data_IF_279882083434
#
_entry.id   IF_279882083434
#
_cell.length_a   1.000
_cell.length_b   1.000
_cell.length_c   1.000
_cell.angle_alpha   90.00
_cell.angle_beta   90.00
_cell.angle_gamma   90.00
#
_symmetry.space_group_name_H-M   'P 1'
#
loop_
_entity.id
_entity.type
_entity.pdbx_description
1 polymer ?
#
# COMPACT_ATOMS: atom_id res chain seq x y z
N UNK A 1 -15.31 8.63 2.85
CA UNK A 1 -15.38 7.32 3.12
C UNK A 1 -15.59 6.01 2.22
N UNK A 2 -14.53 5.35 2.56
CA UNK A 2 -14.47 4.21 1.43
C UNK A 2 -14.40 2.90 1.64
N UNK A 3 -15.65 2.34 0.64
CA UNK A 3 -16.25 0.91 1.11
C UNK A 3 -14.91 0.07 0.49
N UNK A 4 -15.13 -1.18 1.19
CA UNK A 4 -14.04 -2.78 0.79
C UNK A 4 -14.94 -3.43 -0.11
N UNK A 5 -14.31 -3.39 -1.46
CA UNK A 5 -14.75 -5.12 -2.13
C UNK A 5 -13.41 -5.72 -2.24
N UNK A 6 -13.04 -6.77 -1.48
CA UNK A 6 -12.39 -8.03 -1.56
C UNK A 6 -12.54 -8.16 -2.94
N UNK A 7 -11.26 -8.67 -3.28
CA UNK A 7 -10.49 -9.28 -4.82
C UNK A 7 -10.93 -7.60 -6.06
N UNK A 8 -11.29 -6.82 -5.35
CA UNK A 8 -11.68 -5.50 -6.19
C UNK A 8 -11.42 -4.35 -6.30
N UNK A 9 -11.37 -3.49 -5.22
CA UNK A 9 -10.80 -2.34 -4.22
C UNK A 9 -11.41 -1.71 -3.27
N UNK A 10 -11.31 -0.49 -3.15
CA UNK A 10 -11.34 0.39 -1.69
C UNK A 10 -11.77 1.20 -2.61
N UNK A 11 -13.38 1.82 -2.09
CA UNK A 11 -13.78 2.96 -3.01
C UNK A 11 -13.93 3.43 -4.22
N UNK A 12 -12.89 4.21 -4.57
CA UNK A 12 -12.91 4.54 -6.15
C UNK A 12 -11.72 3.96 -6.96
N UNK A 13 -10.51 3.46 -5.67
CA UNK A 13 -9.13 2.70 -6.04
C UNK A 13 -9.70 1.16 -6.41
N UNK A 14 -9.68 0.98 -7.84
CA UNK A 14 -9.95 -0.28 -7.84
C UNK A 14 -8.28 -1.13 -8.51
N UNK A 15 -8.63 -2.68 -8.25
CA UNK A 15 -7.47 -3.43 -8.58
C UNK A 15 -7.36 -3.48 -9.98
N UNK A 16 -6.16 -3.42 -10.96
CA UNK A 16 -5.71 -3.60 -12.54
C UNK A 16 -5.79 -1.84 -12.93
N UNK A 17 -6.21 -1.18 -12.37
CA UNK A 17 -6.08 0.68 -12.67
C UNK A 17 -4.67 1.20 -13.05
N UNK A 18 -4.38 1.87 -13.72
CA UNK A 18 -2.66 2.11 -14.08
C UNK A 18 -2.63 2.94 -12.85
N UNK A 19 -1.71 3.09 -12.48
CA UNK A 19 -0.66 3.98 -11.87
C UNK A 19 -1.18 6.14 -12.57
N UNK A 20 -1.12 5.94 -13.81
CA UNK A 20 -1.69 7.35 -13.94
C UNK A 20 -2.96 7.83 -13.90
N UNK A 21 -4.26 6.45 -14.22
CA UNK A 21 -5.37 6.54 -13.70
C UNK A 21 -5.41 6.91 -12.40
N UNK A 22 -4.54 6.27 -11.88
CA UNK A 22 -4.85 6.54 -10.15
C UNK A 22 -4.63 7.43 -9.52
N UNK A 23 -3.29 8.13 -10.33
CA UNK A 23 -2.85 8.98 -9.80
C UNK A 23 -3.26 10.51 -10.03
N UNK A 24 -4.33 10.47 -11.66
CA UNK A 24 -4.92 11.32 -11.88
C UNK A 24 -6.17 11.44 -10.86
N UNK A 25 -7.20 10.41 -10.49
CA UNK A 25 -7.60 10.53 -9.96
C UNK A 25 -7.38 10.79 -8.53
N UNK A 26 -6.33 10.52 -7.62
CA UNK A 26 -5.80 11.19 -6.10
C UNK A 26 -5.57 12.59 -6.38
N UNK A 27 -5.23 13.55 -7.50
CA UNK A 27 -4.43 14.52 -8.01
C UNK A 27 -5.91 15.58 -7.66
N UNK A 28 -7.05 14.94 -8.15
CA UNK A 28 -8.55 15.51 -8.39
C UNK A 28 -9.07 15.47 -7.26
N UNK A 29 -8.58 14.86 -5.94
CA UNK A 29 -9.41 15.36 -5.28
C UNK A 29 -8.33 15.83 -3.83
N UNK A 30 -7.62 16.71 -3.69
CA UNK A 30 -6.77 17.16 -2.96
C UNK A 30 -7.29 17.32 -1.28
N UNK A 31 -8.32 17.62 -1.13
CA UNK A 31 -8.76 17.43 0.33
C UNK A 31 -9.01 16.27 0.88
N UNK A 32 -8.79 15.23 -0.05
CA UNK A 32 -9.00 13.94 0.46
C UNK A 32 -8.08 12.99 0.54
N UNK A 33 -6.92 13.32 -0.30
CA UNK A 33 -5.70 12.95 -0.60
C UNK A 33 -4.38 14.26 -0.43
N UNK A 34 -4.35 14.59 0.64
CA UNK A 34 -3.44 15.85 0.39
C UNK A 34 -2.23 15.40 0.33
N UNK A 35 -1.67 13.89 0.76
CA UNK A 35 -0.26 13.83 0.38
C UNK A 35 0.10 12.46 -0.37
N UNK A 36 0.73 12.39 -1.48
CA UNK A 36 1.04 11.41 -2.40
C UNK A 36 2.57 11.87 -2.52
N UNK A 37 3.16 10.52 -2.08
CA UNK A 37 4.82 9.73 -1.87
C UNK A 37 4.58 8.38 -2.93
N UNK A 38 5.77 9.09 -3.78
CA UNK A 38 5.82 7.60 -4.44
C UNK A 38 7.70 7.31 -4.62
N UNK A 39 7.09 5.73 -4.78
CA UNK A 39 8.67 5.21 -4.27
C UNK A 39 8.65 4.01 -4.90
N UNK A 40 10.19 4.21 -6.18
CA UNK A 40 10.34 3.50 -7.21
C UNK A 40 11.62 3.49 -6.86
N UNK A 41 12.45 2.23 -7.75
CA UNK A 41 13.55 1.60 -7.89
C UNK A 41 14.08 2.07 -8.49
N UNK A 42 15.13 3.34 -8.91
CA UNK A 42 16.18 3.61 -10.08
C UNK A 42 16.86 2.39 -10.39
N UNK A 43 17.20 1.55 -10.04
CA UNK A 43 18.25 0.44 -10.67
C UNK A 43 17.48 -0.49 -11.53
N UNK A 44 16.19 -0.87 -10.54
CA UNK A 44 14.97 -1.93 -11.86
C UNK A 44 13.89 -1.55 -11.57
N UNK A 45 13.33 -0.48 -12.54
CA UNK A 45 12.28 0.09 -12.30
C UNK A 45 10.94 -0.57 -12.85
N UNK A 46 11.45 -1.38 -13.58
CA UNK A 46 10.65 -2.44 -14.42
C UNK A 46 10.35 -3.25 -13.76
N UNK A 47 11.30 -4.29 -13.03
CA UNK A 47 10.83 -5.52 -12.15
C UNK A 47 10.73 -5.34 -10.73
N UNK A 48 11.04 -3.61 -10.15
CA UNK A 48 10.52 -3.45 -8.64
C UNK A 48 9.50 -3.00 -9.19
N UNK A 49 8.03 -3.25 -7.79
CA UNK A 49 6.70 -2.60 -7.62
C UNK A 49 7.32 -0.94 -7.11
N UNK A 50 6.06 -0.09 -7.80
CA UNK A 50 5.92 0.95 -7.48
C UNK A 50 5.47 0.92 -6.08
N UNK A 51 5.18 1.94 -5.27
CA UNK A 51 4.59 2.27 -4.32
C UNK A 51 4.07 3.79 -4.18
N UNK A 52 2.91 3.62 -4.00
CA UNK A 52 2.47 5.22 -3.61
C UNK A 52 1.54 5.05 -2.05
N UNK A 53 2.35 5.51 -1.19
CA UNK A 53 1.79 6.14 0.08
C UNK A 53 1.02 7.25 0.05
N UNK A 54 -0.07 6.81 1.19
CA UNK A 54 -1.15 8.18 1.43
C UNK A 54 -1.46 8.13 2.74
N UNK A 55 -0.37 8.49 3.81
CA UNK A 55 0.08 9.26 5.15
C UNK A 55 -1.23 9.02 5.44
N UNK A 56 -2.06 10.46 4.68
CA UNK A 56 -2.89 11.35 5.63
C UNK A 56 -4.29 10.04 5.84
N UNK A 57 -4.37 9.16 4.54
CA UNK A 57 -5.39 8.27 4.59
C UNK A 57 -5.24 6.57 5.26
N UNK A 58 -3.62 6.53 5.88
CA UNK A 58 -3.30 5.30 6.22
C UNK A 58 -3.41 4.02 4.88
N UNK A 59 -2.84 4.81 3.87
CA UNK A 59 -2.94 3.55 2.56
C UNK A 59 -1.46 3.25 2.43
N UNK A 60 -1.66 2.50 1.58
CA UNK A 60 -0.14 2.02 0.77
C UNK A 60 -0.55 1.41 -0.74
N UNK A 61 -0.19 1.80 -1.70
CA UNK A 61 -0.44 1.29 -3.16
C UNK A 61 0.42 0.73 -3.56
N UNK A 62 -0.03 -0.66 -4.16
CA UNK A 62 1.30 -0.93 -5.20
C UNK A 62 0.83 -1.82 -6.02
N UNK A 63 1.78 -1.36 -7.10
CA UNK A 63 2.06 -0.99 -8.54
C UNK A 63 2.98 -2.30 -8.49
N UNK A 64 2.40 -3.38 -10.19
CA UNK A 64 2.94 -3.68 -11.03
C UNK A 64 4.34 -3.11 -11.75
N UNK A 65 5.67 -3.40 -11.48
CA UNK A 65 6.74 -2.64 -12.25
C UNK A 65 6.52 -2.11 -13.69
N UNK A 66 5.98 -3.22 -14.06
CA UNK A 66 6.19 -3.73 -15.81
C UNK A 66 4.98 -3.07 -16.76
N UNK A 67 3.67 -3.32 -15.71
CA UNK A 67 2.34 -3.27 -16.11
C UNK A 67 1.90 -1.66 -15.44
N UNK A 68 2.30 -1.54 -15.07
CA UNK A 68 2.17 0.05 -13.99
C UNK A 68 0.45 -0.01 -13.26
N UNK A 69 0.22 -1.27 -13.16
CA UNK A 69 -1.05 -1.98 -12.81
C UNK A 69 -1.22 -1.69 -11.44
N UNK A 70 -2.18 -1.08 -11.02
CA UNK A 70 -2.50 -1.19 -9.24
C UNK A 70 -2.98 -2.95 -8.72
N UNK A 71 -2.06 -3.58 -8.13
CA UNK A 71 -2.22 -5.12 -7.98
C UNK A 71 -2.34 -5.17 -6.11
N UNK A 72 -1.86 -4.07 -5.10
CA UNK A 72 -2.19 -4.55 -3.89
C UNK A 72 -2.95 -2.82 -3.12
N UNK A 73 -3.53 -2.84 -2.24
CA UNK A 73 -4.00 -1.73 -1.59
C UNK A 73 -4.44 -2.36 -0.29
N UNK A 74 -3.17 -1.75 0.76
CA UNK A 74 -2.91 -1.94 1.99
C UNK A 74 -3.72 -0.85 2.61
N UNK A 75 -4.26 -0.72 3.89
CA UNK A 75 -4.32 -0.11 5.11
C UNK A 75 -3.36 -0.65 6.04
N UNK A 76 -2.48 0.62 6.24
CA UNK A 76 -1.41 0.36 7.31
C UNK A 76 -1.43 1.21 8.63
N UNK A 77 -2.55 2.19 8.08
CA UNK A 77 -3.05 2.64 9.77
C UNK A 77 -4.39 3.13 9.76
N UNK A 78 -5.11 2.63 10.92
CA UNK A 78 -6.30 2.18 10.98
C UNK A 78 -6.84 4.17 11.92
N UNK A 79 -8.42 4.16 11.14
CA UNK A 79 -8.39 5.13 12.18
C UNK A 79 -8.65 6.51 10.74
N UNK A 80 -7.49 6.79 10.30
CA UNK A 80 -7.20 7.58 9.23
C UNK A 80 -8.52 8.31 7.62
N UNK A 81 -8.86 7.27 7.68
CA UNK A 81 -10.14 6.63 6.28
C UNK A 81 -11.52 6.01 7.06
N UNK A 82 -12.20 6.63 7.02
CA UNK A 82 -13.24 5.82 7.22
C UNK A 82 -13.61 4.72 6.17
N UNK A 83 -13.61 3.34 6.68
CA UNK A 83 -13.40 2.01 6.38
C UNK A 83 -14.78 1.29 6.56
N UNK A 84 -15.91 1.04 5.08
CA UNK A 84 -16.56 0.40 5.61
C UNK A 84 -16.81 -1.24 4.57
N UNK A 85 -17.64 -2.15 5.48
CA UNK A 85 -17.55 -3.63 4.59
C UNK A 85 -19.22 -3.78 4.32
N UNK A 86 -19.59 -4.64 3.56
CA UNK A 86 -21.44 -4.82 4.00
C UNK A 86 -22.01 -3.58 4.84
N UNK A 87 -21.58 -2.59 4.83
CA UNK A 87 -22.86 -1.39 5.85
C UNK A 87 -22.17 -1.82 7.12
N UNK A 88 -20.88 -1.88 7.62
CA UNK A 88 -20.51 -2.34 8.72
C UNK A 88 -19.32 -1.28 9.11
N UNK A 89 -18.93 -0.76 9.76
CA UNK A 89 -17.83 0.10 10.00
C UNK A 89 -16.86 -0.99 10.08
N UNK A 90 -15.46 -0.73 9.64
CA UNK A 90 -14.30 -1.38 9.75
C UNK A 90 -13.58 -0.53 10.01
N UNK A 91 -12.78 -0.80 11.52
CA UNK A 91 -11.52 0.19 12.12
C UNK A 91 -11.80 1.47 12.17
N UNK A 92 -13.22 2.15 12.47
CA UNK A 92 -12.89 3.74 12.69
C UNK A 92 -12.52 4.05 14.24
N UNK A 93 -12.56 2.57 15.36
CA UNK A 93 -12.50 3.27 16.66
C UNK A 93 -11.03 2.12 16.65
N UNK A 94 -9.76 2.33 15.53
CA UNK A 94 -8.71 1.87 15.69
C UNK A 94 -8.62 0.20 14.95
N UNK A 95 -7.41 -0.07 14.95
CA UNK A 95 -7.15 -1.51 14.46
C UNK A 95 -8.06 -2.56 15.28
N UNK A 96 -8.22 -3.46 14.20
CA UNK A 96 -9.36 -4.70 14.88
C UNK A 96 -8.39 -5.96 15.25
N UNK A 97 -9.40 -6.91 16.22
CA UNK A 97 -8.81 -7.89 16.87
C UNK A 97 -9.09 -8.46 15.74
N UNK A 98 -8.08 -10.04 15.80
CA UNK A 98 -8.51 -11.35 14.95
C UNK A 98 -9.67 -11.54 15.90
N UNK A 99 -10.53 -11.77 16.93
CA UNK A 99 -12.16 -12.47 17.08
C UNK A 99 -12.82 -11.35 16.46
N UNK A 100 -12.79 -10.19 16.37
CA UNK A 100 -13.94 -9.09 15.45
C UNK A 100 -14.25 -9.51 14.08
N UNK A 101 -12.33 -9.41 13.75
CA UNK A 101 -12.86 -10.11 12.12
C UNK A 101 -13.53 -11.52 11.70
N UNK A 102 -12.87 -12.70 12.24
CA UNK A 102 -13.04 -13.84 12.51
C UNK A 102 -14.76 -13.93 12.95
N UNK A 103 -15.28 -13.62 13.97
CA UNK A 103 -16.71 -13.83 14.43
C UNK A 103 -17.28 -13.13 13.78
N UNK A 104 -17.00 -11.52 14.02
CA UNK A 104 -18.35 -10.57 13.39
C UNK A 104 -18.21 -10.17 12.39
N UNK A 105 -17.37 -10.24 11.36
CA UNK A 105 -16.82 -9.34 10.10
C UNK A 105 -16.75 -10.36 8.95
N UNK A 106 -16.21 -11.19 8.65
CA UNK A 106 -15.84 -12.22 7.78
C UNK A 106 -16.29 -13.76 7.88
N UNK A 107 -16.10 -13.96 9.17
CA UNK A 107 -16.78 -15.59 9.43
C UNK A 107 -15.46 -16.59 9.51
N UNK A 108 -15.59 -17.35 10.37
CA UNK A 108 -14.59 -18.28 10.53
C UNK A 108 -14.49 -19.21 9.49
N UNK A 109 -14.59 -19.08 8.43
CA UNK A 109 -14.73 -20.18 7.58
C UNK A 109 -13.39 -20.25 6.54
N UNK A 110 -12.22 -19.37 6.99
CA UNK A 110 -10.85 -19.82 5.78
C UNK A 110 -9.76 -19.73 6.86
N UNK A 111 -8.72 -20.28 6.22
CA UNK A 111 -7.40 -20.59 6.84
C UNK A 111 -6.11 -19.35 7.03
N UNK A 112 -5.61 -19.46 7.66
CA UNK A 112 -3.98 -17.90 7.79
C UNK A 112 -2.95 -19.12 8.01
N UNK A 113 -2.29 -18.26 7.64
CA UNK A 113 -0.34 -19.21 7.14
C UNK A 113 0.51 -18.32 8.19
N UNK A 114 0.45 -18.53 9.15
CA UNK A 114 2.36 -17.79 9.63
C UNK A 114 3.40 -17.82 9.03
N UNK A 115 3.70 -16.86 9.40
CA UNK A 115 5.28 -17.07 8.12
C UNK A 115 6.40 -16.08 9.00
N UNK A 116 6.86 -17.62 9.30
CA UNK A 116 8.07 -17.46 10.19
C UNK A 116 9.47 -16.50 10.29
N UNK A 117 10.02 -16.18 8.87
CA UNK A 117 10.69 -14.88 8.52
C UNK A 117 10.22 -14.04 9.10
N UNK A 118 9.29 -13.47 9.27
CA UNK A 118 8.52 -12.16 9.21
C UNK A 118 7.94 -12.27 10.75
N UNK A 119 7.45 -13.50 11.57
CA UNK A 119 6.45 -13.47 12.48
C UNK A 119 5.20 -12.66 12.22
N UNK A 120 4.51 -13.02 11.07
CA UNK A 120 3.42 -12.27 11.18
C UNK A 120 2.64 -13.90 10.31
N UNK A 121 1.39 -13.87 11.17
CA UNK A 121 0.45 -14.49 10.72
C UNK A 121 -0.64 -13.55 10.14
N UNK A 122 -0.89 -14.26 8.55
CA UNK A 122 -2.30 -13.88 8.45
C UNK A 122 -2.84 -14.43 7.52
N UNK A 123 -4.10 -14.40 8.19
CA UNK A 123 -5.61 -14.22 8.17
C UNK A 123 -6.19 -14.29 6.62
N UNK A 124 -6.67 -14.93 5.54
CA UNK A 124 -6.63 -14.64 4.41
C UNK A 124 -7.84 -15.32 3.51
N UNK A 125 -8.97 -14.00 3.36
CA UNK A 125 -10.01 -14.63 3.07
C UNK A 125 -10.00 -14.19 1.03
N UNK A 126 -10.86 -14.57 0.44
CA UNK A 126 -10.94 -14.27 -0.89
C UNK A 126 -10.87 -12.85 -1.44
N UNK A 127 -9.60 -12.66 -1.91
CA UNK A 127 -9.33 -11.33 -2.27
C UNK A 127 -8.84 -9.87 -1.22
N UNK A 128 -9.08 -10.36 0.00
CA UNK A 128 -8.49 -10.22 0.89
C UNK A 128 -7.82 -10.40 2.23
N UNK A 129 -6.69 -9.98 2.73
CA UNK A 129 -6.27 -10.64 4.14
C UNK A 129 -5.75 -9.43 5.28
N UNK A 130 -6.06 -9.91 6.34
CA UNK A 130 -5.77 -9.62 7.84
C UNK A 130 -4.40 -10.11 8.19
N UNK A 131 -2.88 -9.08 8.42
CA UNK A 131 -1.62 -9.54 8.93
C UNK A 131 -2.23 -9.25 10.91
N UNK A 132 -1.36 -10.10 11.43
CA UNK A 132 -0.97 -9.76 12.66
C UNK A 132 0.15 -10.19 13.04
N UNK A 133 1.15 -9.20 13.18
CA UNK A 133 2.48 -9.01 13.54
C UNK A 133 2.64 -9.78 15.07
N UNK A 134 3.15 -11.11 15.36
CA UNK A 134 3.34 -11.45 16.69
C UNK A 134 4.84 -10.89 17.04
N UNK A 135 5.28 -11.09 18.31
CA UNK A 135 6.50 -10.84 19.29
C UNK A 135 7.34 -11.92 19.75
N UNK A 136 8.25 -11.77 19.86
CA UNK A 136 9.49 -12.50 19.68
C UNK A 136 8.69 -14.03 20.75
N UNK A 137 8.98 -13.37 21.97
CA UNK A 137 8.65 -14.06 23.23
C UNK A 137 7.34 -15.25 22.72
N UNK A 138 6.24 -14.48 22.25
CA UNK A 138 4.87 -14.82 21.87
C UNK A 138 5.25 -16.38 20.88
N UNK A 139 6.63 -15.96 19.87
CA UNK A 139 5.95 -16.92 18.82
C UNK A 139 6.98 -18.11 19.96
N UNK A 140 8.10 -18.05 20.55
CA UNK A 140 8.93 -19.06 20.98
C UNK A 140 8.15 -19.90 22.30
N UNK A 141 6.83 -19.16 22.60
CA UNK A 141 6.44 -20.17 23.76
C UNK A 141 5.08 -20.87 22.73
N UNK A 142 4.77 -20.51 20.94
CA UNK A 142 3.93 -21.22 20.20
C UNK A 142 4.83 -22.54 19.47
N UNK A 143 4.95 -23.41 20.01
CA UNK A 143 5.21 -24.75 19.66
C UNK A 143 4.95 -25.09 17.69
N UNK A 144 3.33 -24.78 17.95
CA UNK A 144 3.23 -25.25 16.10
C UNK A 144 2.41 -24.12 15.68
N UNK A 145 2.23 -23.70 14.72
CA UNK A 145 1.27 -22.61 13.43
C UNK A 145 0.06 -23.06 13.70
N UNK A 146 -0.03 -24.23 14.58
CA UNK A 146 -1.73 -24.60 14.68
C UNK A 146 -2.44 -24.06 16.46
N UNK A 147 -1.16 -23.38 17.02
CA UNK A 147 -1.97 -22.73 18.31
C UNK A 147 -1.65 -21.64 17.88
N UNK A 148 -1.82 -20.63 17.33
CA UNK A 148 -1.45 -19.36 16.66
C UNK A 148 -2.66 -18.71 16.66
N UNK A 149 -4.18 -19.36 15.82
CA UNK A 149 -5.21 -19.35 15.99
C UNK A 149 -5.50 -19.38 17.16
N UNK A 150 -5.47 -19.91 18.27
CA UNK A 150 -5.35 -20.06 19.61
C UNK A 150 -5.26 -18.92 20.66
N UNK A 151 -4.15 -18.60 20.37
CA UNK A 151 -3.23 -17.61 20.68
C UNK A 151 -4.56 -16.16 20.92
N UNK A 152 -4.60 -16.36 19.00
CA UNK A 152 -5.45 -14.96 18.72
C UNK A 152 -6.00 -15.21 19.10
N UNK A 153 -7.05 -15.65 19.22
CA UNK A 153 -8.15 -15.57 20.12
C UNK A 153 -8.63 -15.13 21.71
N UNK A 154 -6.98 -15.00 22.09
CA UNK A 154 -7.45 -14.56 23.48
C UNK A 154 -6.94 -13.31 23.99
N UNK A 155 -7.56 -12.78 24.94
CA UNK A 155 -7.18 -11.02 25.46
C UNK A 155 -5.87 -10.83 25.01
N UNK A 156 -4.92 -11.75 24.78
CA UNK A 156 -2.98 -11.08 24.60
C UNK A 156 -2.73 -11.18 23.45
N UNK A 157 -4.10 -11.17 22.50
CA UNK A 157 -3.59 -10.82 21.09
C UNK A 157 -3.10 -10.11 20.55
N UNK A 158 -2.29 -9.70 19.63
CA UNK A 158 -1.67 -8.44 19.26
C UNK A 158 -3.20 -8.00 18.17
N UNK A 159 -3.37 -6.53 17.88
CA UNK A 159 -4.19 -6.23 17.07
C UNK A 159 -3.82 -6.59 15.30
N UNK A 160 -4.36 -6.27 14.48
CA UNK A 160 -4.54 -6.34 13.07
C UNK A 160 -3.53 -5.54 12.95
N UNK A 161 -2.30 -6.09 12.65
CA UNK A 161 -1.23 -4.84 12.08
C UNK A 161 -1.30 -4.21 10.46
N UNK A 162 -1.74 -4.64 9.42
CA UNK A 162 -2.47 -4.43 8.43
C UNK A 162 -3.63 -5.26 7.40
N UNK A 163 -4.22 -4.59 6.43
CA UNK A 163 -5.10 -4.95 5.72
C UNK A 163 -5.12 -5.03 4.32
N UNK A 164 -4.93 -5.92 3.70
CA UNK A 164 -4.59 -5.71 1.81
C UNK A 164 -5.79 -6.58 1.04
N UNK A 165 -5.95 -5.71 0.19
CA UNK A 165 -7.21 -6.09 -0.85
C UNK A 165 -6.04 -6.43 -1.49
N UNK A 166 -6.31 -7.44 -2.40
CA UNK A 166 -5.65 -7.67 -4.10
C UNK A 166 -6.50 -8.83 -4.52
N UNK A 167 -6.33 -9.02 -5.73
CA UNK A 167 -6.96 -10.07 -6.70
C UNK A 167 -6.67 -11.82 -6.77
N UNK A 168 -7.29 -12.31 -6.36
CA UNK A 168 -7.59 -13.81 -6.15
C UNK A 168 -7.82 -14.22 -5.07
N UNK A 169 -7.66 -15.52 -4.80
CA UNK A 169 -8.79 -16.32 -3.87
C UNK A 169 -8.02 -16.25 -2.37
N UNK A 170 -6.73 -16.53 -2.39
CA UNK A 170 -5.92 -16.51 -1.21
C UNK A 170 -4.64 -15.64 -1.13
N UNK A 171 -4.19 -15.27 0.07
CA UNK A 171 -2.95 -13.82 -0.10
C UNK A 171 -1.29 -14.84 -0.80
N UNK A 172 -1.56 -16.26 -0.31
CA UNK A 172 -0.37 -16.85 -1.01
C UNK A 172 -0.22 -17.29 -2.76
N UNK A 173 -1.30 -16.91 -3.18
CA UNK A 173 -1.39 -16.54 -4.55
C UNK A 173 -0.87 -15.26 -4.99
N UNK A 174 -0.91 -14.41 -4.16
CA UNK A 174 -0.56 -13.26 -4.91
C UNK A 174 0.94 -13.03 -4.42
N UNK A 175 1.62 -13.64 -3.73
CA UNK A 175 3.01 -14.08 -3.58
C UNK A 175 4.08 -15.06 -4.55
N UNK A 176 2.79 -15.59 -5.06
CA UNK A 176 3.20 -16.39 -6.59
C UNK A 176 3.38 -15.66 -7.75
N UNK A 177 2.88 -14.72 -7.90
CA UNK A 177 2.51 -13.15 -8.69
C UNK A 177 4.35 -12.56 -8.45
N UNK A 178 4.90 -12.71 -9.61
CA UNK A 178 6.09 -11.43 -9.34
C UNK A 178 6.15 -10.26 -9.16
N UNK A 179 5.27 -10.13 -7.50
CA UNK A 179 5.70 -8.77 -7.07
C UNK A 179 6.39 -9.38 -6.00
N UNK A 180 7.59 -9.30 -5.93
CA UNK A 180 8.59 -9.47 -4.54
C UNK A 180 8.40 -8.16 -3.49
N UNK A 181 7.89 -9.38 -2.64
CA UNK A 181 6.50 -8.94 -1.49
C UNK A 181 7.78 -8.49 -0.27
N UNK A 182 8.67 -8.09 -0.73
CA UNK A 182 9.65 -7.45 0.62
C UNK A 182 8.87 -6.48 1.60
N UNK A 183 8.70 -6.97 2.66
CA UNK A 183 7.47 -6.24 3.21
C UNK A 183 8.46 -5.51 4.38
N UNK A 184 9.43 -5.44 4.20
CA UNK A 184 10.38 -5.34 4.87
C UNK A 184 11.53 -4.16 5.17
N UNK A 185 11.16 -3.10 4.02
CA UNK A 185 11.89 -1.95 3.70
C UNK A 185 11.22 -0.83 3.49
N UNK A 186 10.94 -0.02 4.39
CA UNK A 186 11.26 0.74 5.17
C UNK A 186 10.38 0.76 6.64
N UNK A 187 10.70 0.36 7.53
CA UNK A 187 10.59 0.98 8.87
C UNK A 187 11.22 0.83 10.11
N UNK A 188 12.33 1.42 9.27
CA UNK A 188 13.52 1.68 10.43
C UNK A 188 14.53 2.78 9.94
N UNK A 189 14.07 3.35 11.10
CA UNK A 189 15.40 4.70 11.06
C UNK A 189 16.57 4.41 11.10
N UNK A 190 17.30 4.08 10.33
CA UNK A 190 18.74 3.43 9.92
C UNK A 190 19.41 4.61 8.85
N UNK A 191 19.83 5.41 9.05
CA UNK A 191 20.67 6.26 8.13
C UNK A 191 20.18 5.58 6.66
N UNK A 192 19.73 6.71 5.83
CA UNK A 192 19.71 6.82 4.25
C UNK A 192 20.89 6.91 3.73
N UNK A 193 22.01 5.75 3.14
CA UNK A 193 22.67 5.92 2.17
C UNK A 193 22.60 5.47 0.76
N UNK A 194 22.62 6.09 -0.18
CA UNK A 194 22.74 5.90 -1.59
C UNK A 194 21.41 5.16 -2.50
N UNK A 195 20.77 5.66 -3.18
CA UNK A 195 20.45 5.77 -4.26
C UNK A 195 18.68 5.65 -4.38
N UNK A 196 17.92 5.53 -3.61
CA UNK A 196 16.48 5.65 -3.17
C UNK A 196 15.76 7.27 -3.20
N UNK A 197 15.47 7.62 -4.65
CA UNK A 197 15.17 9.00 -4.78
C UNK A 197 13.75 9.22 -4.54
N UNK A 198 13.30 9.88 -3.50
CA UNK A 198 12.33 10.44 -2.50
C UNK A 198 11.85 11.49 -3.94
N UNK A 199 10.38 11.38 -4.64
CA UNK A 199 9.83 12.25 -5.47
C UNK A 199 9.03 13.23 -4.07
N UNK A 200 9.21 14.10 -3.62
CA UNK A 200 8.30 14.66 -2.36
C UNK A 200 7.45 15.42 -3.48
N UNK A 201 6.12 15.60 -3.81
CA UNK A 201 4.88 16.59 -4.31
C UNK A 201 4.83 16.80 -2.85
N UNK A 202 5.60 18.32 -2.54
CA UNK A 202 5.04 19.46 -1.81
C UNK A 202 4.62 20.54 -2.54
N UNK A 203 3.35 20.88 -2.16
CA UNK A 203 2.59 21.79 -2.80
C UNK A 203 2.78 23.12 -1.85
N UNK A 204 4.10 24.01 -2.41
CA UNK A 204 3.87 25.14 -1.60
C UNK A 204 4.02 26.32 -2.65
N UNK A 205 3.69 27.21 -2.92
CA UNK A 205 3.85 28.68 -3.06
C UNK A 205 4.57 29.53 -3.38
N UNK A 206 5.66 29.76 -3.56
CA UNK A 206 6.25 30.64 -3.48
C UNK A 206 6.83 31.22 -5.10
N UNK A 207 6.84 32.67 -4.98
CA UNK A 207 7.55 33.53 -6.57
C UNK A 207 9.28 33.56 -5.97
N UNK A 208 9.69 33.16 -7.47
CA UNK A 208 10.94 34.28 -7.81
C UNK A 208 11.04 34.83 -9.21
N UNK A 209 11.26 36.01 -9.69
CA UNK A 209 11.51 36.78 -10.45
C UNK A 209 13.40 36.99 -11.38
N UNK A 210 13.30 37.04 -12.27
CA UNK A 210 14.85 37.07 -12.87
C UNK A 210 15.14 36.32 -14.42
N UNK A 211 14.51 36.49 -15.54
CA UNK A 211 15.35 37.05 -16.99
C UNK A 211 15.82 35.36 -17.73
N UNK A 212 13.85 35.63 -18.69
CA UNK A 212 14.31 34.75 -19.87
C UNK A 212 15.26 34.68 -20.70
N UNK A 213 15.24 33.16 -21.48
CA UNK A 213 15.46 33.08 -22.90
C UNK A 213 14.52 31.85 -22.98
N UNK A 214 13.22 32.09 -23.82
CA UNK A 214 11.85 31.16 -23.85
C UNK A 214 12.17 30.13 -23.98
N UNK A 215 10.99 29.17 -23.72
CA UNK A 215 9.80 28.61 -24.36
C UNK A 215 9.83 27.34 -25.31
N UNK A 216 8.97 26.46 -24.94
CA UNK A 216 7.70 26.10 -24.80
C UNK A 216 7.63 24.81 -24.75
N UNK A 217 7.60 24.30 -23.29
CA UNK A 217 7.02 23.36 -22.41
C UNK A 217 6.70 23.57 -20.94
N UNK A 218 5.40 23.01 -20.30
CA UNK A 218 4.68 23.72 -19.28
C UNK A 218 5.68 22.12 -18.28
N UNK A 219 6.41 21.47 -19.17
CA UNK A 219 6.84 20.44 -18.68
C UNK A 219 8.44 19.94 -18.29
N UNK A 220 9.30 19.81 -17.68
CA UNK A 220 10.51 19.13 -17.30
C UNK A 220 10.27 17.21 -18.01
N UNK A 221 11.09 17.01 -18.93
CA UNK A 221 11.46 15.44 -19.01
C UNK A 221 12.77 14.79 -18.50
N UNK A 222 12.13 13.74 -17.62
CA UNK A 222 13.23 13.17 -16.94
C UNK A 222 13.13 11.79 -17.88
N UNK A 223 14.32 11.38 -18.53
CA UNK A 223 15.03 10.31 -18.78
C UNK A 223 15.89 9.26 -18.09
N UNK A 224 15.05 8.04 -17.90
CA UNK A 224 16.06 6.81 -17.77
C UNK A 224 15.87 5.70 -18.75
N UNK A 225 16.66 4.57 -18.96
CA UNK A 225 16.38 3.37 -20.10
C UNK A 225 15.19 2.84 -19.70
N UNK A 226 14.67 2.99 -20.42
CA UNK A 226 13.26 2.53 -20.77
C UNK A 226 11.99 3.08 -19.71
N UNK A 227 12.42 4.60 -19.95
CA UNK A 227 11.72 5.30 -18.72
C UNK A 227 11.90 6.67 -19.47
N UNK A 228 10.74 6.99 -19.46
CA UNK A 228 10.45 8.70 -19.51
C UNK A 228 9.60 9.33 -18.98
N UNK A 229 9.93 10.27 -17.50
CA UNK A 229 8.82 11.29 -16.77
C UNK A 229 8.61 12.45 -17.20
N UNK A 230 7.26 12.95 -17.10
CA UNK A 230 7.24 14.32 -17.41
C UNK A 230 6.98 14.67 -16.49
N UNK A 231 7.37 16.57 -15.71
CA UNK A 231 7.04 16.74 -14.69
C UNK A 231 6.58 18.10 -14.95
N UNK A 232 5.28 18.82 -14.47
CA UNK A 232 5.11 19.89 -14.48
C UNK A 232 6.37 20.87 -13.62
N UNK A 233 6.43 22.14 -14.33
CA UNK A 233 6.92 22.95 -13.53
C UNK A 233 6.84 23.51 -11.85
N UNK A 234 5.47 22.98 -11.47
CA UNK A 234 4.97 22.62 -10.35
C UNK A 234 5.61 21.92 -9.75
N UNK A 235 6.23 20.98 -9.78
CA UNK A 235 6.49 19.37 -9.31
C UNK A 235 5.60 18.36 -9.96
N UNK A 236 4.09 18.76 -10.42
CA UNK A 236 3.87 17.68 -10.44
C UNK A 236 3.84 16.84 -11.39
N UNK A 237 3.90 15.41 -11.09
CA UNK A 237 4.36 14.52 -12.91
C UNK A 237 2.64 14.44 -13.84
N UNK A 238 3.30 14.99 -14.98
CA UNK A 238 2.39 14.91 -15.85
C UNK A 238 1.53 13.68 -16.52
N UNK A 239 2.73 12.81 -17.10
CA UNK A 239 3.27 11.74 -17.38
C UNK A 239 4.79 10.86 -17.33
N UNK A 240 4.03 9.45 -17.26
CA UNK A 240 4.92 8.16 -16.89
C UNK A 240 5.05 7.10 -18.38
N UNK A 241 6.29 7.50 -19.21
CA UNK A 241 6.09 6.69 -20.22
C UNK A 241 7.13 5.64 -20.36
N UNK A 242 6.47 4.22 -20.03
CA UNK A 242 7.97 2.84 -20.09
C UNK A 242 8.17 2.40 -21.42
N UNK A 243 8.91 2.49 -21.79
CA UNK A 243 9.35 1.77 -23.30
C UNK A 243 10.29 0.72 -23.39
#
# INVERSE_FOLDING_TARGET
MATIYPGKGLGNLTLGSSLQSVLACLKASPTTFPSIKIIYSKKTPVKSPITVVLKYNGLRLRFDGQTQKLRLIEVIEWGKMKLTYKKRDVGSQGPLTYIKIYNNIFGPTFPGKFYHEHRVYVLSYPGIAFSFQLSYEAVQRLDASQDIPKFLMSSNAPPCTSMAIFQGDYWWDVEKTPMVLNRRLECATTSLNDDGMEVIGETDEQHYDGDKLGDWGLTDLYGAPGLVIEVLKNGDIASLTIY
#
